data_IF_856163796263
#
_entry.id   IF_856163796263
#
_cell.length_a   1.000
_cell.length_b   1.000
_cell.length_c   1.000
_cell.angle_alpha   90.00
_cell.angle_beta   90.00
_cell.angle_gamma   90.00
#
_symmetry.space_group_name_H-M   'P 1'
#
loop_
_entity.id
_entity.type
_entity.pdbx_description
1 polymer ?
#
# COMPACT_ATOMS: atom_id res chain seq x y z
N UNK A 1 4.31 3.65 7.17
CA UNK A 1 3.72 4.81 6.94
C UNK A 1 2.56 5.28 7.47
N UNK A 2 2.35 7.02 7.47
CA UNK A 2 1.06 7.33 8.28
C UNK A 2 0.22 7.14 7.09
N UNK A 3 -1.13 7.88 7.40
CA UNK A 3 -2.25 7.90 6.47
C UNK A 3 -1.80 8.22 5.44
N UNK A 4 -2.09 7.59 3.87
CA UNK A 4 -2.05 8.37 2.19
C UNK A 4 -2.42 9.97 2.60
N UNK A 5 -3.90 9.95 2.98
CA UNK A 5 -4.63 11.49 3.17
C UNK A 5 -3.63 12.49 3.71
N UNK A 6 -3.33 12.53 4.90
CA UNK A 6 -2.43 13.23 5.52
C UNK A 6 -0.66 13.34 4.99
N UNK A 7 -0.58 12.22 4.19
CA UNK A 7 1.11 12.10 4.54
C UNK A 7 1.80 11.76 3.20
N UNK A 8 0.94 11.65 1.87
CA UNK A 8 0.97 11.00 0.59
C UNK A 8 2.73 11.79 0.13
N UNK A 9 3.13 12.85 0.74
CA UNK A 9 4.24 13.13 0.06
C UNK A 9 5.50 11.91 0.43
N UNK A 10 5.11 11.19 1.21
CA UNK A 10 6.25 10.03 1.43
C UNK A 10 5.47 8.63 1.13
N UNK A 11 5.03 8.15 -0.10
CA UNK A 11 4.19 7.08 -0.97
C UNK A 11 4.65 7.07 -2.12
N UNK A 12 5.99 6.98 -2.08
CA UNK A 12 7.15 7.34 -3.48
C UNK A 12 8.19 6.14 -2.99
N UNK A 13 9.19 5.58 -4.34
CA UNK A 13 10.27 5.13 -4.14
C UNK A 13 11.11 5.03 -3.21
N UNK A 14 12.07 6.12 -3.52
CA UNK A 14 12.81 6.77 -2.74
C UNK A 14 12.28 6.97 -1.38
N UNK A 15 11.32 7.26 -0.64
CA UNK A 15 10.92 7.02 0.83
C UNK A 15 11.28 5.12 0.95
N UNK A 16 10.18 4.52 0.32
CA UNK A 16 10.30 3.34 0.28
C UNK A 16 12.42 2.58 0.41
N UNK A 17 12.90 2.88 -0.40
CA UNK A 17 14.55 2.67 -0.49
C UNK A 17 14.89 3.22 0.82
N UNK A 18 14.99 4.27 0.91
CA UNK A 18 15.31 5.03 2.51
C UNK A 18 15.26 3.71 3.70
N UNK A 19 14.21 3.62 3.81
CA UNK A 19 13.66 2.75 4.35
C UNK A 19 13.85 1.24 4.59
N UNK A 20 14.64 0.96 3.78
CA UNK A 20 14.87 -0.73 3.43
C UNK A 20 16.11 -0.97 3.60
N UNK A 21 17.01 0.34 2.57
CA UNK A 21 18.70 0.48 2.52
C UNK A 21 19.28 0.90 3.60
N UNK A 22 18.77 2.12 4.34
CA UNK A 22 19.18 2.89 5.50
C UNK A 22 19.22 2.41 6.50
N UNK A 23 17.24 2.10 7.01
CA UNK A 23 16.57 1.75 8.50
C UNK A 23 16.99 0.13 8.40
N UNK A 24 17.59 -0.24 6.97
CA UNK A 24 17.44 -2.06 7.03
C UNK A 24 16.00 -2.70 7.43
N UNK A 25 14.88 -2.21 6.91
CA UNK A 25 13.47 -2.62 6.92
C UNK A 25 13.30 -3.80 5.99
N UNK A 26 13.07 -4.49 6.69
CA UNK A 26 12.78 -5.98 6.06
C UNK A 26 10.94 -6.01 5.82
N UNK A 27 10.19 -5.35 6.26
CA UNK A 27 8.74 -4.61 6.11
C UNK A 27 8.57 -3.29 6.14
N UNK A 28 7.39 -3.15 4.59
CA UNK A 28 6.77 -1.69 4.85
C UNK A 28 5.48 -1.50 5.27
N UNK A 29 4.86 -0.92 6.08
CA UNK A 29 3.16 -0.79 5.81
C UNK A 29 2.82 0.39 5.18
N UNK A 30 1.74 0.43 4.29
CA UNK A 30 1.34 1.78 3.24
C UNK A 30 -0.55 1.96 4.06
N UNK A 31 0.05 2.30 5.13
CA UNK A 31 -1.92 2.53 5.91
C UNK A 31 -2.76 3.37 4.89
N UNK A 32 -3.46 2.85 4.48
CA UNK A 32 -4.47 3.80 3.51
C UNK A 32 -6.04 3.94 4.30
N UNK A 33 -5.59 5.65 4.87
CA UNK A 33 -6.66 5.97 5.42
C UNK A 33 -8.05 5.87 4.67
N UNK A 34 -9.03 5.31 5.23
CA UNK A 34 -10.86 4.92 5.16
C UNK A 34 -11.25 5.79 4.64
N UNK A 35 -11.80 6.68 5.66
CA UNK A 35 -13.19 7.97 6.03
C UNK A 35 -12.71 9.42 6.43
N UNK A 36 -11.27 9.90 7.02
CA UNK A 36 -11.49 11.42 6.76
C UNK A 36 -11.33 12.01 5.39
N UNK A 37 -11.39 13.23 5.69
CA UNK A 37 -11.39 13.90 4.19
C UNK A 37 -9.74 13.83 3.26
N UNK A 38 -9.95 13.66 1.94
CA UNK A 38 -9.56 13.04 1.32
C UNK A 38 -9.03 11.63 1.37
N UNK A 39 -9.75 10.85 2.09
CA UNK A 39 -9.23 9.39 2.25
C UNK A 39 -9.95 8.42 0.68
N UNK A 40 -9.70 7.34 1.20
CA UNK A 40 -10.60 6.39 0.16
C UNK A 40 -11.74 6.34 -0.36
N UNK A 41 -12.88 6.68 0.56
CA UNK A 41 -14.24 6.74 0.19
C UNK A 41 -14.63 7.75 -0.86
N UNK A 42 -13.56 9.03 -0.32
CA UNK A 42 -13.55 10.79 -1.57
C UNK A 42 -12.89 10.10 -2.55
N UNK A 43 -11.62 9.78 -2.36
CA UNK A 43 -10.44 9.77 -2.99
C UNK A 43 -9.96 8.43 -3.66
N UNK A 44 -10.63 7.63 -3.95
CA UNK A 44 -10.57 6.22 -4.25
C UNK A 44 -8.81 6.03 -5.27
N UNK A 45 -8.73 6.59 -6.23
CA UNK A 45 -8.21 6.69 -7.27
C UNK A 45 -6.63 7.28 -6.69
N UNK A 46 -6.47 8.14 -5.72
CA UNK A 46 -5.76 8.69 -4.81
C UNK A 46 -5.20 8.11 -3.86
N UNK A 47 -5.64 7.30 -3.09
CA UNK A 47 -6.10 6.19 -2.32
C UNK A 47 -4.85 5.27 -3.26
N UNK A 48 -5.45 4.28 -3.73
CA UNK A 48 -4.84 3.51 -4.69
C UNK A 48 -3.43 3.61 -5.43
N UNK A 49 -3.53 4.78 -5.88
CA UNK A 49 -2.11 5.23 -6.41
C UNK A 49 -0.95 4.99 -5.13
N UNK A 50 -1.39 5.86 -4.30
CA UNK A 50 -0.53 5.92 -2.97
C UNK A 50 -0.26 4.35 -2.73
N UNK A 51 -1.07 3.84 -2.61
CA UNK A 51 -0.44 2.68 -2.00
C UNK A 51 0.57 1.14 -3.10
N UNK A 52 0.17 1.66 -4.64
CA UNK A 52 0.58 0.94 -5.64
C UNK A 52 2.06 1.59 -5.55
N UNK A 53 2.34 2.88 -5.68
CA UNK A 53 3.66 3.22 -5.34
C UNK A 53 4.62 2.87 -4.38
N UNK A 54 4.13 2.63 -3.20
CA UNK A 54 4.55 1.56 -2.52
C UNK A 54 4.46 -0.14 -2.31
N UNK A 55 3.99 -0.52 -2.68
CA UNK A 55 3.84 -2.01 -3.59
C UNK A 55 4.70 -1.86 -4.61
N UNK A 56 5.26 -0.95 -5.53
CA UNK A 56 6.00 -1.62 -6.63
C UNK A 56 7.44 -1.03 -6.74
N UNK A 57 7.71 0.06 -5.31
CA UNK A 57 8.88 0.39 -5.05
C UNK A 57 9.94 -1.17 -4.81
N UNK A 58 9.29 -1.68 -4.00
CA UNK A 58 10.37 -2.96 -2.74
C UNK A 58 10.83 -4.35 -4.19
N UNK A 59 10.41 -4.29 -5.54
CA UNK A 59 10.75 -5.50 -6.25
C UNK A 59 11.97 -6.22 -6.32
N UNK A 60 12.62 -6.10 -5.03
CA UNK A 60 13.73 -7.05 -4.61
C UNK A 60 13.26 -7.98 -3.97
N UNK A 61 14.06 -9.04 -3.97
CA UNK A 61 13.97 -10.36 -3.24
C UNK A 61 13.90 -10.19 -1.70
N UNK A 62 13.54 -10.60 -0.89
CA UNK A 62 13.71 -10.16 0.75
C UNK A 62 12.49 -9.35 1.12
N UNK A 63 11.69 -8.82 0.88
CA UNK A 63 11.26 -7.51 1.34
C UNK A 63 9.71 -7.55 1.14
N UNK A 64 8.99 -7.27 2.15
CA UNK A 64 7.64 -7.48 2.61
C UNK A 64 6.42 -5.98 2.36
N UNK A 65 5.39 -6.02 1.80
CA UNK A 65 4.73 -4.71 1.86
C UNK A 65 3.26 -5.39 3.01
N UNK A 66 3.04 -4.76 3.73
CA UNK A 66 1.55 -4.73 4.31
C UNK A 66 0.54 -3.47 3.14
N UNK A 67 -0.71 -3.97 2.61
CA UNK A 67 -1.51 -3.25 2.19
C UNK A 67 -2.07 -3.22 3.44
N UNK A 68 -2.58 -2.02 4.37
CA UNK A 68 -3.41 -1.75 5.41
C UNK A 68 -4.77 -0.83 5.37
N UNK A 69 -6.03 -1.44 5.12
CA UNK A 69 -6.98 -0.85 4.87
C UNK A 69 -7.54 -0.42 6.44
N UNK A 70 -6.89 0.81 6.53
CA UNK A 70 -7.31 1.86 8.11
C UNK A 70 -8.04 2.76 8.72
N UNK A 71 -8.99 1.93 8.38
CA UNK A 71 -10.04 1.94 8.89
C UNK A 71 -10.94 2.06 10.63
N UNK A 72 -11.64 2.78 11.35
CA UNK A 72 -11.87 2.44 12.18
C UNK A 72 -13.79 2.11 12.09
N UNK A 73 -13.90 2.25 11.59
CA UNK A 73 -15.74 1.55 11.18
C UNK A 73 -15.83 0.71 10.40
N UNK A 74 -16.73 -0.45 10.13
CA UNK A 74 -16.82 -1.54 9.24
C UNK A 74 -17.36 -0.88 7.92
N UNK A 75 -16.72 -1.55 7.32
CA UNK A 75 -16.83 -1.26 5.71
C UNK A 75 -16.67 -2.16 4.41
N UNK A 76 -17.40 -3.01 4.76
CA UNK A 76 -17.06 -4.86 4.39
C UNK A 76 -17.34 -4.60 3.06
N UNK A 77 -18.05 -3.88 2.03
CA UNK A 77 -18.07 -3.93 0.94
C UNK A 77 -16.64 -3.11 0.17
N UNK A 78 -16.51 -1.98 0.26
CA UNK A 78 -15.38 -1.25 -0.19
C UNK A 78 -14.05 -1.84 0.42
N UNK A 79 -13.71 -2.73 1.45
CA UNK A 79 -12.43 -3.22 1.24
C UNK A 79 -12.70 -4.30 0.62
N UNK A 80 -13.76 -4.82 0.45
CA UNK A 80 -13.56 -6.38 -0.73
C UNK A 80 -13.31 -5.79 -1.99
N UNK A 81 -13.66 -4.84 -2.17
CA UNK A 81 -13.88 -4.10 -3.58
C UNK A 81 -11.98 -3.66 -3.54
N UNK A 82 -11.88 -3.06 -2.51
CA UNK A 82 -10.38 -2.52 -2.56
C UNK A 82 -9.42 -3.63 -2.58
N UNK A 83 -9.60 -4.88 -1.67
CA UNK A 83 -8.64 -5.68 -2.13
C UNK A 83 -8.87 -6.75 -2.63
N UNK A 84 -10.08 -7.08 -3.71
CA UNK A 84 -10.03 -7.73 -5.05
C UNK A 84 -8.95 -6.82 -5.84
N UNK A 85 -9.09 -5.02 -5.91
CA UNK A 85 -8.62 -4.45 -7.02
C UNK A 85 -7.32 -4.80 -6.64
N UNK A 86 -6.49 -5.10 -5.85
CA UNK A 86 -4.95 -4.86 -5.13
C UNK A 86 -4.33 -6.65 -5.64
N UNK A 87 -5.31 -7.54 -5.62
CA UNK A 87 -4.75 -9.06 -5.52
C UNK A 87 -4.95 -8.84 -7.09
N UNK A 88 -5.69 -8.65 -7.68
CA UNK A 88 -5.28 -8.70 -9.26
C UNK A 88 -4.27 -7.74 -9.75
N UNK A 89 -3.81 -6.57 -9.27
CA UNK A 89 -2.87 -5.68 -9.81
C UNK A 89 -1.63 -6.86 -9.29
N UNK A 90 -1.15 -7.56 -8.09
CA UNK A 90 -0.45 -7.99 -8.04
C UNK A 90 -0.26 -9.69 -9.22
N UNK A 91 -1.45 -10.17 -9.09
CA UNK A 91 -1.25 -11.00 -10.27
C UNK A 91 -0.17 -10.66 -11.33
N UNK A 92 -0.69 -9.46 -11.48
CA UNK A 92 0.33 -9.11 -13.25
C UNK A 92 1.68 -8.87 -12.67
N UNK A 93 2.20 -8.90 -11.37
CA UNK A 93 3.14 -8.33 -11.01
C UNK A 93 3.87 -9.52 -10.81
N UNK A 94 3.28 -10.80 -9.90
CA UNK A 94 3.87 -11.95 -9.51
C UNK A 94 4.49 -12.65 -10.50
N UNK A 95 4.37 -12.56 -11.90
CA UNK A 95 4.94 -13.12 -12.69
C UNK A 95 6.38 -12.58 -12.92
N UNK A 96 6.77 -11.24 -12.62
CA UNK A 96 8.22 -10.80 -12.70
C UNK A 96 9.31 -10.70 -11.56
N UNK A 97 8.50 -10.54 -10.55
CA UNK A 97 10.16 -11.04 -8.86
C UNK A 97 9.46 -11.57 -8.10
N UNK A 98 10.21 -12.38 -7.20
CA UNK A 98 9.79 -13.08 -6.48
C UNK A 98 9.03 -12.39 -4.55
N UNK A 99 8.28 -11.11 -4.24
CA UNK A 99 8.21 -10.67 -3.21
C UNK A 99 6.80 -11.08 -3.08
N UNK A 100 6.44 -10.57 -1.67
CA UNK A 100 5.13 -11.37 -0.96
C UNK A 100 4.65 -9.97 -0.48
N UNK A 101 3.02 -9.77 -0.72
CA UNK A 101 2.54 -8.68 -0.63
C UNK A 101 1.98 -9.91 0.19
N UNK A 102 1.42 -8.71 1.97
CA UNK A 102 0.61 -9.45 2.51
C UNK A 102 -0.45 -8.58 2.59
N UNK A 103 -1.73 -9.33 2.58
CA UNK A 103 -2.72 -8.24 2.86
C UNK A 103 -3.52 -8.83 3.91
N UNK A 104 -4.00 -7.70 5.01
CA UNK A 104 -4.57 -7.83 6.31
C UNK A 104 -5.52 -6.92 6.47
#
# INVERSE_FOLDING_TARGET
>A
YGWHNWWSRFYNASSVDFLQEEWGCTLVRAAMGVEPAGAYIETPQLASDCVTKVVDAPIQSGRYVIIDWHSHHIRTEEARAFFAQMAGMDEKQQYQLGSMVCIR
#
